data_IF_608875461002
#
_entry.id   IF_608875461002
#
_cell.length_a   1.000
_cell.length_b   1.000
_cell.length_c   1.000
_cell.angle_alpha   90.00
_cell.angle_beta   90.00
_cell.angle_gamma   90.00
#
_symmetry.space_group_name_H-M   'P 1'
#
loop_
_entity.id
_entity.type
_entity.pdbx_description
1 polymer ?
#
# COMPACT_ATOMS: atom_id res chain seq x y z
N UNK A 1 -29.60 -31.43 9.13
CA UNK A 1 -28.50 -31.09 8.56
C UNK A 1 -27.58 -30.99 10.07
N UNK A 2 -27.50 -30.22 10.78
CA UNK A 2 -26.20 -29.57 11.73
C UNK A 2 -26.53 -30.80 12.81
N UNK A 3 -27.18 -31.48 13.32
CA UNK A 3 -27.21 -32.69 14.19
C UNK A 3 -26.45 -33.83 13.73
N UNK A 4 -25.91 -33.88 12.33
CA UNK A 4 -25.25 -35.11 11.77
C UNK A 4 -23.94 -34.12 11.04
N UNK A 5 -23.34 -32.84 11.27
CA UNK A 5 -22.56 -32.72 11.00
C UNK A 5 -21.46 -32.75 12.94
N UNK A 6 -22.61 -32.15 13.36
CA UNK A 6 -22.20 -32.37 15.01
C UNK A 6 -21.35 -34.17 15.78
N UNK A 7 -22.24 -34.54 14.84
CA UNK A 7 -21.92 -36.48 15.09
C UNK A 7 -20.53 -36.54 14.18
N UNK A 8 -20.78 -36.19 12.95
CA UNK A 8 -19.15 -36.23 12.32
C UNK A 8 -17.55 -35.46 12.72
N UNK A 9 -18.39 -34.52 13.25
CA UNK A 9 -17.10 -33.74 13.95
C UNK A 9 -16.69 -34.38 15.51
N UNK A 10 -17.54 -34.90 16.09
CA UNK A 10 -17.18 -35.74 17.27
C UNK A 10 -16.21 -37.17 17.03
N UNK A 11 -16.50 -37.92 16.01
CA UNK A 11 -16.16 -39.01 15.55
C UNK A 11 -14.34 -38.36 14.88
N UNK A 12 -15.09 -37.52 13.89
CA UNK A 12 -13.28 -36.97 13.26
C UNK A 12 -12.49 -36.45 14.10
N UNK A 13 -13.00 -35.83 15.29
CA UNK A 13 -11.80 -34.99 16.61
C UNK A 13 -11.34 -36.64 17.19
N UNK A 14 -12.06 -37.40 17.65
CA UNK A 14 -11.99 -38.49 18.46
C UNK A 14 -10.80 -39.58 17.42
N UNK A 15 -11.02 -39.57 16.30
CA UNK A 15 -9.92 -40.35 15.19
C UNK A 15 -8.76 -39.96 15.21
N UNK A 16 -8.96 -38.55 15.04
CA UNK A 16 -7.59 -37.74 15.01
C UNK A 16 -6.73 -37.55 16.64
N UNK A 17 -7.69 -37.56 17.37
CA UNK A 17 -6.82 -37.60 19.08
C UNK A 17 -6.67 -38.91 19.64
N UNK A 18 -6.92 -40.39 18.58
CA UNK A 18 -6.83 -41.82 19.50
C UNK A 18 -7.58 -41.90 20.99
N UNK A 19 -8.87 -40.52 21.32
CA UNK A 19 -9.29 -40.83 22.09
C UNK A 19 -10.76 -42.09 22.28
N UNK A 20 -10.76 -42.79 23.18
CA UNK A 20 -12.16 -43.79 23.36
C UNK A 20 -13.62 -43.07 23.82
N UNK A 21 -13.68 -41.92 24.04
CA UNK A 21 -14.99 -41.37 24.48
C UNK A 21 -15.87 -41.01 23.82
N UNK A 22 -17.13 -41.21 23.59
CA UNK A 22 -18.41 -41.24 22.91
C UNK A 22 -18.98 -39.64 23.49
N UNK A 23 -18.75 -38.85 23.03
CA UNK A 23 -19.59 -37.39 22.94
C UNK A 23 -20.62 -37.34 22.21
N UNK A 24 -21.57 -36.69 23.25
CA UNK A 24 -22.64 -36.08 22.74
C UNK A 24 -22.99 -35.27 21.67
N UNK A 25 -23.83 -35.28 20.86
CA UNK A 25 -23.34 -34.74 19.62
C UNK A 25 -24.24 -33.05 19.60
N UNK A 26 -24.77 -32.34 21.12
CA UNK A 26 -24.79 -31.46 21.38
C UNK A 26 -23.78 -30.83 22.22
N UNK A 27 -22.65 -31.71 22.49
CA UNK A 27 -21.39 -31.29 23.30
C UNK A 27 -20.55 -31.28 22.15
N UNK A 28 -20.54 -31.78 20.99
CA UNK A 28 -19.29 -31.90 20.11
C UNK A 28 -18.62 -30.58 19.93
N UNK A 29 -19.28 -29.54 19.65
CA UNK A 29 -18.41 -28.04 19.67
C UNK A 29 -17.86 -27.86 20.89
N UNK A 30 -18.21 -27.70 21.89
CA UNK A 30 -17.74 -27.56 22.88
C UNK A 30 -16.01 -28.30 23.36
N UNK A 31 -16.64 -29.76 22.80
CA UNK A 31 -15.02 -30.62 22.88
C UNK A 31 -14.48 -30.52 22.21
N UNK A 32 -14.46 -30.18 20.90
CA UNK A 32 -13.62 -30.02 19.93
C UNK A 32 -12.54 -28.64 20.60
N UNK A 33 -13.14 -27.38 20.78
CA UNK A 33 -12.92 -26.67 21.47
C UNK A 33 -11.81 -26.85 22.42
N UNK A 34 -12.42 -27.73 23.56
CA UNK A 34 -11.37 -27.74 24.58
C UNK A 34 -10.14 -28.90 24.11
N UNK A 35 -10.64 -29.26 22.85
CA UNK A 35 -9.26 -30.17 22.34
C UNK A 35 -8.38 -29.13 21.51
N UNK A 36 -9.05 -28.35 20.80
CA UNK A 36 -8.47 -27.38 20.38
C UNK A 36 -6.80 -27.40 20.31
N UNK A 37 -6.43 -27.16 21.33
CA UNK A 37 -4.07 -27.41 21.34
C UNK A 37 -3.56 -29.15 21.26
N UNK A 38 -4.16 -29.79 21.56
CA UNK A 38 -4.02 -31.20 21.34
C UNK A 38 -4.28 -31.67 19.94
N UNK A 39 -5.11 -30.76 19.06
CA UNK A 39 -5.70 -31.28 17.65
C UNK A 39 -4.20 -30.59 16.71
N UNK A 40 -3.99 -29.07 17.04
CA UNK A 40 -2.99 -28.08 17.22
C UNK A 40 -1.66 -28.62 16.90
N UNK A 41 -1.67 -29.85 17.57
CA UNK A 41 -0.08 -30.59 18.40
C UNK A 41 -0.09 -31.87 17.91
N UNK A 42 -1.00 -32.74 16.73
CA UNK A 42 -0.69 -33.60 16.46
C UNK A 42 0.06 -33.43 14.33
N UNK A 43 1.08 -34.06 14.64
CA UNK A 43 2.46 -33.90 13.43
C UNK A 43 1.52 -34.56 12.41
N UNK A 44 2.05 -34.01 11.15
CA UNK A 44 1.46 -34.84 9.83
C UNK A 44 -0.01 -35.09 9.44
N UNK A 45 -1.24 -34.28 10.07
CA UNK A 45 -2.30 -34.27 10.07
C UNK A 45 -2.88 -33.26 9.44
N UNK A 46 -2.10 -32.60 9.20
CA UNK A 46 -2.79 -30.58 8.95
C UNK A 46 -3.86 -31.03 8.37
N UNK A 47 -4.17 -31.61 7.17
CA UNK A 47 -5.41 -31.59 6.08
C UNK A 47 -7.05 -32.10 6.90
N UNK A 48 -6.37 -33.09 7.24
CA UNK A 48 -7.51 -33.82 8.55
C UNK A 48 -7.86 -32.74 9.79
N UNK A 49 -6.60 -31.91 10.50
CA UNK A 49 -7.37 -31.03 11.39
C UNK A 49 -7.84 -30.07 11.36
N UNK A 50 -7.48 -29.07 9.51
CA UNK A 50 -8.14 -28.57 8.74
C UNK A 50 -10.01 -28.92 8.68
N UNK A 51 -10.03 -30.14 7.93
CA UNK A 51 -11.10 -30.90 7.77
C UNK A 51 -12.24 -30.67 9.06
N UNK A 52 -11.58 -30.97 10.29
CA UNK A 52 -12.52 -31.00 11.88
C UNK A 52 -12.76 -29.62 12.24
N UNK A 53 -11.98 -28.37 11.86
CA UNK A 53 -12.34 -26.80 12.09
C UNK A 53 -13.57 -26.37 10.55
N UNK A 54 -13.39 -26.92 9.79
CA UNK A 54 -14.42 -26.76 8.68
C UNK A 54 -15.87 -27.58 9.12
N UNK A 55 -15.88 -28.58 9.72
CA UNK A 55 -17.08 -29.64 10.30
C UNK A 55 -17.49 -28.50 11.56
N UNK A 56 -16.97 -28.33 12.28
CA UNK A 56 -17.44 -27.45 13.77
C UNK A 56 -17.64 -26.07 13.13
N UNK A 57 -17.22 -24.99 12.25
CA UNK A 57 -18.19 -23.92 11.69
C UNK A 57 -19.57 -24.38 10.94
N UNK A 58 -19.22 -25.82 10.30
CA UNK A 58 -20.88 -25.97 9.77
C UNK A 58 -21.83 -26.33 10.96
N UNK A 59 -21.24 -26.79 12.13
CA UNK A 59 -22.09 -27.92 12.79
C UNK A 59 -22.41 -26.68 13.45
N UNK A 60 -21.53 -25.70 14.77
CA UNK A 60 -21.90 -24.67 15.49
C UNK A 60 -21.91 -23.01 14.89
N UNK A 61 -21.87 -22.86 13.26
CA UNK A 61 -21.48 -21.24 13.00
C UNK A 61 -20.81 -20.75 14.10
N UNK A 62 -21.45 -19.54 14.41
CA UNK A 62 -20.38 -18.13 14.65
C UNK A 62 -20.20 -18.02 16.31
N UNK A 63 -21.17 -19.32 16.75
CA UNK A 63 -21.06 -19.87 18.13
C UNK A 63 -19.58 -19.36 18.92
N UNK A 64 -18.87 -19.86 18.48
CA UNK A 64 -17.22 -20.51 19.27
C UNK A 64 -16.16 -19.40 18.46
N UNK A 65 -16.53 -19.01 17.45
CA UNK A 65 -15.13 -18.04 16.60
C UNK A 65 -14.84 -16.93 17.79
N UNK A 66 -15.17 -16.61 18.76
CA UNK A 66 -14.18 -15.58 19.79
C UNK A 66 -13.21 -16.46 20.29
N UNK A 67 -13.57 -17.71 20.98
CA UNK A 67 -13.23 -18.59 21.67
C UNK A 67 -12.00 -19.11 20.65
N UNK A 68 -12.05 -19.48 19.57
CA UNK A 68 -11.20 -19.92 18.69
C UNK A 68 -10.06 -19.35 18.17
N UNK A 69 -10.31 -17.70 17.96
CA UNK A 69 -9.77 -16.70 17.23
C UNK A 69 -8.49 -16.78 18.42
N UNK A 70 -8.91 -16.51 19.64
CA UNK A 70 -8.20 -16.31 21.15
C UNK A 70 -6.99 -17.50 21.44
N UNK A 71 -7.72 -18.39 20.92
CA UNK A 71 -6.88 -19.98 20.89
C UNK A 71 -5.86 -20.49 19.95
N UNK A 72 -6.64 -19.45 18.80
CA UNK A 72 -5.64 -19.91 17.89
C UNK A 72 -4.61 -19.06 17.47
N UNK A 73 -4.41 -17.77 17.99
CA UNK A 73 -3.97 -16.33 17.68
C UNK A 73 -3.01 -16.13 19.10
N UNK A 74 -2.70 -16.99 20.62
CA UNK A 74 -2.14 -16.96 21.40
C UNK A 74 -1.19 -17.51 21.33
N UNK A 75 -0.67 -18.95 20.50
CA UNK A 75 0.96 -18.69 20.56
C UNK A 75 1.06 -19.21 18.55
N UNK A 76 2.26 -18.18 18.75
CA UNK A 76 2.47 -18.12 17.16
C UNK A 76 3.72 -18.59 17.16
N UNK A 77 4.12 -19.64 17.44
CA UNK A 77 5.57 -20.40 17.17
C UNK A 77 5.36 -21.57 17.01
N UNK A 78 4.26 -22.22 17.14
CA UNK A 78 3.80 -24.09 15.93
C UNK A 78 2.45 -24.03 15.36
N UNK A 79 3.10 -24.36 14.27
CA UNK A 79 1.69 -24.73 13.19
C UNK A 79 1.26 -23.43 12.30
N UNK A 80 2.40 -22.55 12.62
CA UNK A 80 1.98 -21.10 11.82
C UNK A 80 0.90 -21.18 10.44
N UNK A 81 1.22 -21.56 9.20
CA UNK A 81 0.70 -21.86 8.16
C UNK A 81 -0.53 -22.79 8.49
N UNK A 82 -0.57 -23.57 9.02
CA UNK A 82 -2.08 -24.23 9.60
C UNK A 82 -2.85 -23.86 10.17
N UNK A 83 -2.59 -22.59 11.27
CA UNK A 83 -3.67 -22.23 11.69
C UNK A 83 -4.00 -20.51 11.01
N UNK A 84 -3.13 -20.00 10.24
CA UNK A 84 -3.42 -19.30 9.23
C UNK A 84 -4.43 -20.01 7.81
N UNK A 85 -4.37 -21.03 7.52
CA UNK A 85 -5.46 -21.95 7.00
C UNK A 85 -6.73 -21.96 7.38
N UNK A 86 -6.42 -22.66 8.85
CA UNK A 86 -8.09 -22.35 9.43
C UNK A 86 -8.68 -21.08 10.04
N UNK A 87 -7.85 -20.12 10.10
CA UNK A 87 -8.04 -18.85 9.97
C UNK A 87 -9.06 -17.96 8.77
N UNK A 88 -8.34 -18.39 7.57
CA UNK A 88 -9.29 -18.34 6.41
C UNK A 88 -9.94 -18.56 5.89
N UNK A 89 -10.48 -20.09 6.56
CA UNK A 89 -11.51 -20.76 6.66
C UNK A 89 -12.92 -20.44 7.10
N UNK A 90 -12.24 -19.89 8.66
CA UNK A 90 -13.24 -19.20 9.19
C UNK A 90 -13.66 -17.67 8.59
N UNK A 91 -12.62 -16.86 8.48
CA UNK A 91 -13.34 -16.04 7.59
C UNK A 91 -14.38 -15.90 6.45
N UNK A 92 -13.76 -17.26 5.36
CA UNK A 92 -14.38 -17.64 4.42
C UNK A 92 -16.12 -17.86 5.04
N UNK A 93 -16.07 -18.91 5.88
CA UNK A 93 -17.46 -19.08 6.47
C UNK A 93 -18.70 -18.23 7.13
N UNK A 94 -18.05 -16.61 7.18
CA UNK A 94 -19.13 -15.92 8.06
C UNK A 94 -19.21 -14.73 6.96
N UNK A 95 -20.81 -14.70 7.03
CA UNK A 95 -21.05 -13.80 6.16
C UNK A 95 -20.48 -12.15 6.39
N UNK A 96 -20.47 -11.57 4.75
CA UNK A 96 -20.24 -10.31 4.78
C UNK A 96 -20.51 -9.12 5.89
N UNK A 97 -21.79 -9.10 6.67
CA UNK A 97 -22.66 -8.37 7.11
C UNK A 97 -22.47 -9.12 8.74
N UNK A 98 -21.43 -9.64 8.82
CA UNK A 98 -20.86 -10.01 10.36
C UNK A 98 -19.88 -9.48 10.73
N UNK A 99 -20.17 -9.01 11.91
CA UNK A 99 -18.99 -7.65 12.81
C UNK A 99 -17.48 -8.99 13.17
N UNK A 100 -17.85 -10.23 13.24
CA UNK A 100 -16.91 -10.78 13.96
C UNK A 100 -16.22 -11.64 12.49
N UNK A 101 -16.69 -11.19 11.09
CA UNK A 101 -15.57 -11.47 9.80
C UNK A 101 -14.92 -10.20 10.07
N UNK A 102 -14.79 -9.20 10.43
CA UNK A 102 -13.53 -8.26 10.64
C UNK A 102 -12.60 -8.30 11.57
N UNK A 103 -13.42 -8.68 12.78
CA UNK A 103 -12.46 -9.08 13.94
C UNK A 103 -11.52 -10.63 13.46
N UNK A 104 -11.56 -11.46 12.75
CA UNK A 104 -10.90 -12.67 11.97
C UNK A 104 -10.51 -12.08 11.16
N UNK A 105 -10.71 -11.53 10.26
CA UNK A 105 -9.56 -9.93 9.18
C UNK A 105 -8.69 -9.77 10.01
N UNK A 106 -8.70 -9.38 11.10
CA UNK A 106 -7.46 -8.12 12.02
C UNK A 106 -6.66 -9.20 12.79
N UNK A 107 -7.44 -10.46 13.39
CA UNK A 107 -6.30 -11.32 13.85
C UNK A 107 -5.54 -12.35 12.60
N UNK A 108 -6.07 -12.63 11.49
CA UNK A 108 -5.18 -12.66 10.43
C UNK A 108 -4.15 -11.98 10.36
N UNK A 109 -4.09 -10.98 9.90
CA UNK A 109 -3.23 -9.62 9.41
C UNK A 109 -2.11 -10.23 10.74
N UNK A 110 -2.82 -9.74 11.78
CA UNK A 110 -1.69 -9.57 13.21
C UNK A 110 -0.85 -11.00 13.02
N UNK A 111 -1.29 -11.87 13.50
CA UNK A 111 -0.75 -13.74 13.37
C UNK A 111 -0.42 -13.62 11.84
N UNK A 112 -0.41 -13.34 10.68
CA UNK A 112 0.68 -13.51 9.43
C UNK A 112 2.01 -12.28 10.39
N UNK A 113 1.26 -11.31 10.50
CA UNK A 113 2.62 -10.23 11.13
C UNK A 113 3.50 -10.76 12.14
N UNK A 114 3.38 -11.64 12.94
CA UNK A 114 3.91 -12.20 14.22
C UNK A 114 4.56 -13.28 13.94
N UNK A 115 4.13 -14.49 12.79
CA UNK A 115 4.38 -15.35 12.35
C UNK A 115 5.82 -15.24 11.03
N UNK A 116 5.88 -14.26 10.31
CA UNK A 116 6.45 -13.59 9.46
C UNK A 116 6.15 -14.57 8.39
N UNK A 117 5.33 -15.13 7.99
CA UNK A 117 4.11 -15.23 6.55
C UNK A 117 3.75 -14.45 6.33
N UNK A 118 3.47 -13.19 5.83
CA UNK A 118 3.40 -12.14 5.28
C UNK A 118 2.59 -12.38 3.93
N UNK A 119 3.50 -12.89 3.29
CA UNK A 119 3.32 -13.59 2.14
C UNK A 119 2.19 -14.29 1.80
N UNK A 120 1.48 -14.69 2.94
CA UNK A 120 0.25 -15.92 2.55
C UNK A 120 -0.77 -14.76 2.62
N UNK A 121 -0.86 -13.76 2.85
CA UNK A 121 -2.18 -12.51 3.27
C UNK A 121 -2.04 -11.69 2.35
N UNK A 122 -1.18 -11.77 0.69
CA UNK A 122 -1.13 -10.42 0.06
C UNK A 122 -2.32 -10.63 -0.97
N UNK A 123 -3.20 -11.77 -1.54
CA UNK A 123 -4.37 -11.41 -1.47
C UNK A 123 -5.23 -10.67 -1.04
N UNK A 124 -5.56 -11.36 0.15
CA UNK A 124 -6.33 -10.47 0.68
C UNK A 124 -5.78 -9.03 1.10
N UNK A 125 -4.53 -8.21 1.09
CA UNK A 125 -4.18 -7.20 1.11
C UNK A 125 -4.89 -6.07 0.10
N UNK A 126 -4.60 -6.74 -1.10
CA UNK A 126 -5.13 -6.55 -2.26
C UNK A 126 -6.26 -6.20 -2.78
N UNK A 127 -7.55 -7.29 -1.95
CA UNK A 127 -8.77 -7.02 -1.79
C UNK A 127 -9.54 -6.13 -0.87
N UNK A 128 -8.32 -5.65 -0.04
CA UNK A 128 -9.09 -5.53 0.75
C UNK A 128 -10.07 -4.18 1.08
N UNK A 129 -10.00 -3.04 0.08
CA UNK A 129 -11.47 -2.41 -0.31
C UNK A 129 -12.41 -2.59 -0.25
N UNK A 130 -12.36 -4.03 -0.85
CA UNK A 130 -13.93 -5.24 -0.79
C UNK A 130 -14.36 -5.96 0.37
N UNK A 131 -12.95 -6.13 1.43
CA UNK A 131 -13.28 -7.10 2.36
C UNK A 131 -13.57 -6.05 3.22
N UNK A 132 -13.58 -4.83 3.32
CA UNK A 132 -13.61 -3.64 4.86
C UNK A 132 -15.05 -2.95 4.04
N UNK A 133 -15.82 -2.85 3.09
CA UNK A 133 -16.91 -2.07 2.69
C UNK A 133 -17.97 -2.61 3.50
N UNK A 134 -18.39 -1.39 4.55
CA UNK A 134 -19.62 -1.15 5.12
C UNK A 134 -18.83 -1.50 6.95
N UNK A 135 -17.46 -1.44 7.35
CA UNK A 135 -16.86 -1.50 8.48
C UNK A 135 -17.18 -0.06 8.64
N UNK A 136 -17.49 0.61 10.12
CA UNK A 136 -17.15 1.57 10.89
C UNK A 136 -15.69 2.69 10.73
N UNK A 137 -15.41 3.59 10.31
CA UNK A 137 -14.06 3.99 10.38
C UNK A 137 -13.19 4.26 11.52
N UNK A 138 -13.37 3.92 12.25
CA UNK A 138 -12.62 4.09 13.67
C UNK A 138 -12.11 2.59 13.58
N UNK A 139 -12.44 1.56 12.68
CA UNK A 139 -12.09 0.36 13.01
C UNK A 139 -10.86 0.13 11.70
N UNK A 140 -11.44 0.94 10.77
CA UNK A 140 -10.82 0.82 9.69
C UNK A 140 -9.41 1.68 9.73
N UNK A 141 -9.39 2.51 10.52
CA UNK A 141 -8.67 3.31 10.88
C UNK A 141 -6.87 2.29 11.72
N UNK A 142 -7.58 1.35 12.62
CA UNK A 142 -7.15 0.62 13.38
C UNK A 142 -6.06 -0.75 12.58
N UNK A 143 -6.90 -1.28 11.36
CA UNK A 143 -6.74 -1.79 10.71
C UNK A 143 -5.57 -1.66 9.65
N UNK A 144 -6.12 -0.50 8.74
CA UNK A 144 -5.00 -0.09 7.89
C UNK A 144 -3.21 0.32 8.68
N UNK A 145 -3.39 1.38 9.86
CA UNK A 145 -2.38 1.19 10.34
C UNK A 145 -1.60 -0.13 10.97
N UNK A 146 -2.50 -1.33 11.67
CA UNK A 146 -1.96 -2.21 11.46
C UNK A 146 -1.15 -2.99 10.70
N UNK A 147 -1.84 -2.83 9.76
CA UNK A 147 -0.95 -3.29 8.12
C UNK A 147 -0.36 -2.25 7.44
N UNK A 148 0.08 -1.15 7.89
CA UNK A 148 1.07 -0.20 7.47
C UNK A 148 2.38 -0.57 8.01
N UNK A 149 2.42 -1.21 9.80
CA UNK A 149 3.35 -1.34 10.49
C UNK A 149 4.18 -2.69 10.21
N UNK A 150 2.57 -3.58 9.45
CA UNK A 150 3.41 -5.15 9.27
C UNK A 150 4.16 -5.09 8.03
N UNK A 151 3.94 -3.94 6.91
CA UNK A 151 4.49 -4.30 5.54
C UNK A 151 5.69 -3.31 5.66
N UNK A 152 5.68 -2.43 6.32
CA UNK A 152 7.29 -1.73 6.28
C UNK A 152 8.24 -1.96 6.73
N UNK A 153 8.36 -3.54 7.86
CA UNK A 153 9.15 -4.62 7.78
C UNK A 153 9.87 -5.45 6.63
N UNK A 154 9.00 -5.27 6.54
CA UNK A 154 8.86 -6.43 5.06
C UNK A 154 10.00 -5.28 3.55
N UNK A 155 11.09 -5.45 3.48
CA UNK A 155 11.74 -5.14 2.20
C UNK A 155 10.95 -4.56 0.81
N UNK A 156 10.44 -5.81 0.52
CA UNK A 156 9.52 -5.55 -1.04
C UNK A 156 8.21 -5.18 -0.41
N UNK A 157 7.83 -4.54 0.76
CA UNK A 157 6.12 -4.18 0.82
C UNK A 157 6.55 -2.80 0.99
N UNK A 158 7.47 -1.88 1.38
CA UNK A 158 7.63 -0.47 1.71
C UNK A 158 6.48 -0.11 0.90
N UNK A 159 6.40 -0.02 -0.67
CA UNK A 159 5.42 0.61 -1.37
C UNK A 159 4.38 0.49 -0.91
N UNK A 160 3.63 -0.74 -0.94
CA UNK A 160 2.17 -0.99 -0.43
C UNK A 160 2.07 -0.27 0.96
N UNK A 161 2.85 -0.28 2.09
CA UNK A 161 3.15 0.16 3.42
C UNK A 161 2.43 1.70 3.17
N UNK A 162 2.75 2.41 2.08
CA UNK A 162 2.71 3.75 1.96
C UNK A 162 1.29 4.11 1.41
N UNK A 163 0.96 2.95 0.48
CA UNK A 163 -0.57 3.08 -0.13
C UNK A 163 -1.32 2.96 1.11
N UNK A 164 -1.29 1.93 2.01
CA UNK A 164 -1.92 1.61 3.32
C UNK A 164 -2.30 3.13 4.32
N UNK A 165 -1.05 3.63 4.62
CA UNK A 165 -0.93 5.34 5.64
C UNK A 165 -1.62 6.06 4.83
N UNK A 166 -1.73 5.95 2.97
CA UNK A 166 -2.33 7.15 2.57
C UNK A 166 -4.11 6.89 3.06
N UNK A 167 -4.61 5.61 2.65
CA UNK A 167 -5.60 5.17 3.08
C UNK A 167 -5.84 5.69 4.77
N UNK A 168 -5.03 5.45 5.48
CA UNK A 168 -5.24 5.87 7.10
C UNK A 168 -5.80 6.78 6.98
N UNK A 169 -4.58 7.98 6.57
CA UNK A 169 -4.85 9.50 6.34
C UNK A 169 -6.37 10.18 5.89
N UNK A 170 -6.83 9.58 4.27
CA UNK A 170 -7.87 9.86 3.90
C UNK A 170 -9.35 9.71 5.04
N UNK A 171 -8.72 8.51 5.84
CA UNK A 171 -10.01 8.56 7.08
C UNK A 171 -10.42 9.83 7.64
N UNK A 172 -9.57 10.48 8.26
CA UNK A 172 -9.47 11.60 8.56
C UNK A 172 -9.85 12.92 7.86
N UNK A 173 -10.02 13.06 6.67
CA UNK A 173 -10.96 14.19 5.72
C UNK A 173 -11.89 14.53 6.06
N UNK A 174 -13.13 13.40 6.36
CA UNK A 174 -14.41 14.12 7.49
C UNK A 174 -14.29 14.39 9.00
N UNK A 175 -12.92 14.30 9.31
CA UNK A 175 -13.14 14.55 10.62
C UNK A 175 -12.61 15.82 11.20
N UNK A 176 -13.22 16.64 12.53
CA UNK A 176 -12.75 18.19 12.67
C UNK A 176 -11.39 17.91 13.02
N UNK A 177 -11.14 16.92 14.13
CA UNK A 177 -9.53 16.98 14.94
C UNK A 177 -9.14 15.83 13.85
N UNK A 178 -7.80 16.60 13.52
CA UNK A 178 -6.88 15.35 12.73
C UNK A 178 -5.79 15.38 13.29
N UNK A 179 -5.47 15.61 14.33
CA UNK A 179 -4.45 15.41 15.61
C UNK A 179 -3.54 14.31 16.29
N UNK A 180 -4.85 13.23 15.85
CA UNK A 180 -4.00 11.82 16.07
C UNK A 180 -3.15 11.50 14.80
N UNK A 181 -3.68 11.92 13.81
CA UNK A 181 -2.96 11.54 12.25
C UNK A 181 -1.88 11.83 12.30
N UNK A 182 -0.98 13.31 13.03
CA UNK A 182 -0.15 13.55 12.87
C UNK A 182 1.44 12.94 12.62
N UNK A 183 1.45 11.89 14.00
CA UNK A 183 2.62 10.77 13.55
C UNK A 183 2.49 9.83 12.04
N UNK A 184 1.86 9.58 11.96
CA UNK A 184 1.04 8.94 10.59
C UNK A 184 1.62 9.81 9.48
N UNK A 185 1.19 10.83 9.59
CA UNK A 185 1.50 12.09 8.53
C UNK A 185 2.94 12.40 8.45
N UNK A 186 3.70 12.31 9.09
CA UNK A 186 4.96 12.48 9.44
C UNK A 186 5.69 11.29 8.59
N UNK A 187 5.05 10.20 9.23
CA UNK A 187 5.74 8.71 8.39
C UNK A 187 5.60 8.38 7.37
N UNK A 188 4.31 8.61 6.85
CA UNK A 188 4.22 9.03 5.07
C UNK A 188 4.89 9.88 4.38
N UNK A 189 5.01 11.43 5.11
CA UNK A 189 6.01 12.36 4.62
C UNK A 189 7.43 11.48 4.25
N UNK A 190 7.94 10.97 5.32
CA UNK A 190 9.36 10.56 4.95
C UNK A 190 9.56 9.21 4.42
N UNK A 191 8.66 8.84 4.08
CA UNK A 191 8.52 7.12 3.37
C UNK A 191 8.35 7.95 1.88
N UNK A 192 7.64 8.90 1.52
CA UNK A 192 7.87 9.78 -0.01
C UNK A 192 9.53 10.53 0.11
N UNK A 193 9.80 11.17 0.83
CA UNK A 193 10.92 11.54 0.66
C UNK A 193 12.02 10.13 0.49
N UNK A 194 12.12 9.10 1.61
CA UNK A 194 12.83 8.29 1.35
C UNK A 194 12.94 7.30 -0.43
N UNK A 195 11.95 7.46 -1.15
CA UNK A 195 11.37 6.88 -2.28
C UNK A 195 10.40 7.62 -2.91
N UNK A 196 11.33 8.35 -3.78
CA UNK A 196 9.87 9.29 -4.11
C UNK A 196 9.76 8.93 -6.21
N UNK A 197 10.53 8.52 -6.19
CA UNK A 197 10.24 7.90 -7.36
C UNK A 197 9.01 6.86 -7.40
N UNK A 198 9.16 5.79 -6.29
CA UNK A 198 8.13 5.13 -6.41
C UNK A 198 7.17 5.71 -5.53
N UNK A 199 6.81 6.30 -5.13
CA UNK A 199 5.47 6.77 -4.62
C UNK A 199 4.62 7.50 -5.22
N UNK A 200 5.87 8.44 -6.47
CA UNK A 200 4.95 9.37 -7.61
C UNK A 200 4.18 8.17 -9.00
N UNK A 201 5.32 7.42 -9.27
CA UNK A 201 5.02 6.08 -9.80
C UNK A 201 3.58 5.59 -9.67
N UNK A 202 2.92 5.13 -7.88
CA UNK A 202 2.38 5.14 -7.91
C UNK A 202 1.11 5.75 -7.22
N UNK A 203 1.30 6.97 -7.44
CA UNK A 203 0.28 8.13 -7.78
C UNK A 203 -0.12 8.42 -5.83
N UNK A 204 0.65 8.53 -5.14
CA UNK A 204 0.66 8.70 -4.23
C UNK A 204 0.53 10.10 -3.63
N UNK A 205 -0.38 11.01 -3.34
CA UNK A 205 -0.66 12.52 -3.53
C UNK A 205 -1.04 12.88 -2.14
N UNK A 206 0.08 13.37 -1.02
CA UNK A 206 -0.33 13.75 0.52
C UNK A 206 -1.09 14.63 0.59
N UNK A 207 -0.26 15.87 -0.47
CA UNK A 207 -0.03 17.19 0.04
C UNK A 207 -1.72 17.47 0.36
N UNK A 208 -2.54 17.05 -0.30
CA UNK A 208 -3.93 17.73 -0.50
C UNK A 208 -4.55 17.47 1.09
N UNK A 209 -4.01 16.21 1.69
CA UNK A 209 -4.80 15.38 2.71
C UNK A 209 -4.50 16.23 4.04
N UNK A 210 -5.64 16.99 4.00
CA UNK A 210 -5.95 17.68 5.84
C UNK A 210 -5.40 17.05 6.61
N UNK A 211 -5.22 15.66 7.14
CA UNK A 211 -4.06 14.91 7.83
C UNK A 211 -2.92 15.73 7.65
N UNK A 212 -2.08 15.66 6.74
CA UNK A 212 -0.66 15.98 5.98
C UNK A 212 -0.86 17.61 5.88
N UNK A 213 -1.42 18.62 6.03
CA UNK A 213 -1.58 19.95 6.00
C UNK A 213 -1.45 20.55 7.48
N UNK A 214 -1.99 19.36 8.82
CA UNK A 214 -1.82 19.93 9.93
C UNK A 214 0.04 20.20 9.97
N UNK A 215 0.91 19.50 9.77
CA UNK A 215 2.25 19.58 10.01
C UNK A 215 2.52 20.94 9.23
N UNK A 216 1.95 22.07 8.40
CA UNK A 216 2.33 23.21 8.07
C UNK A 216 2.65 24.17 8.91
N UNK A 217 3.87 24.29 8.82
CA UNK A 217 4.21 25.19 10.46
C UNK A 217 4.52 25.23 11.26
N UNK A 218 4.18 23.45 11.71
CA UNK A 218 4.17 22.85 12.77
C UNK A 218 5.47 21.97 12.63
N UNK A 219 5.77 21.37 11.19
CA UNK A 219 6.87 20.55 11.36
C UNK A 219 7.50 20.86 9.92
N UNK A 220 9.00 20.88 9.45
CA UNK A 220 9.81 21.33 8.42
C UNK A 220 9.44 19.93 7.93
N UNK A 221 9.15 18.80 7.57
CA UNK A 221 8.98 17.43 6.76
C UNK A 221 7.89 18.12 5.74
N UNK A 222 7.13 18.95 6.03
CA UNK A 222 5.86 19.26 5.57
C UNK A 222 6.51 20.37 4.59
N UNK A 223 7.52 21.39 4.75
CA UNK A 223 8.04 22.22 3.23
C UNK A 223 9.33 21.53 2.68
N UNK A 224 9.51 20.21 3.32
CA UNK A 224 10.42 19.40 2.14
C UNK A 224 9.42 18.34 1.28
N UNK A 225 8.29 18.15 1.55
CA UNK A 225 7.30 16.85 0.93
C UNK A 225 7.01 18.16 0.42
N UNK A 226 6.69 19.39 0.08
CA UNK A 226 6.14 20.44 -1.07
C UNK A 226 7.38 20.72 -1.61
N UNK A 227 8.71 20.59 -1.47
CA UNK A 227 9.76 20.69 -2.49
C UNK A 227 10.05 19.58 -3.20
N UNK A 228 9.89 18.20 -2.76
CA UNK A 228 9.86 17.08 -3.51
C UNK A 228 8.82 17.02 -4.50
N UNK A 229 8.01 17.12 -4.41
CA UNK A 229 6.74 17.35 -5.04
C UNK A 229 6.41 18.25 -6.22
N UNK A 230 6.47 19.77 -5.61
CA UNK A 230 6.58 20.92 -6.95
C UNK A 230 7.49 21.76 -6.64
N UNK A 231 8.71 22.05 -6.39
CA UNK A 231 9.32 22.79 -6.05
C UNK A 231 10.81 22.17 -6.71
N UNK A 232 12.27 22.56 -7.11
CA UNK A 232 13.04 22.53 -8.02
C UNK A 232 14.39 22.23 -6.61
N UNK A 233 15.55 21.62 -7.41
CA UNK A 233 16.78 21.55 -6.88
C UNK A 233 16.93 22.51 -5.91
N UNK A 234 17.14 23.85 -6.37
CA UNK A 234 17.40 25.06 -5.88
C UNK A 234 17.21 24.93 -4.44
N UNK A 235 15.62 25.29 -4.84
CA UNK A 235 14.92 25.19 -3.44
C UNK A 235 14.86 23.94 -1.97
N UNK A 236 15.27 22.93 -2.50
CA UNK A 236 16.22 21.87 -1.77
C UNK A 236 17.27 21.90 -0.92
N UNK A 237 18.29 22.45 -1.98
CA UNK A 237 19.56 23.06 -1.32
C UNK A 237 19.41 24.51 -0.37
N UNK A 238 18.42 25.06 -0.67
CA UNK A 238 18.48 25.78 0.59
C UNK A 238 17.46 25.85 1.32
N UNK A 239 16.92 24.80 1.52
CA UNK A 239 15.91 24.09 2.93
C UNK A 239 17.18 23.12 3.33
N UNK A 240 18.04 22.89 2.52
CA UNK A 240 18.69 21.76 3.36
C UNK A 240 19.81 22.86 4.20
N UNK A 241 20.49 24.09 3.70
CA UNK A 241 21.47 25.01 4.22
C UNK A 241 20.71 25.23 5.43
N UNK A 242 19.02 25.51 5.56
CA UNK A 242 18.56 26.43 6.59
C UNK A 242 18.48 25.37 7.87
N UNK A 243 18.11 24.32 7.52
CA UNK A 243 17.19 23.10 8.01
C UNK A 243 17.89 21.84 8.51
N UNK A 244 19.18 21.44 7.97
CA UNK A 244 19.69 20.44 7.96
C UNK A 244 19.38 19.35 9.11
N UNK A 245 19.01 19.60 10.15
CA UNK A 245 18.59 19.31 11.51
C UNK A 245 16.72 18.45 11.77
N UNK A 246 16.49 18.69 10.25
CA UNK A 246 15.58 18.11 10.00
C UNK A 246 15.37 17.25 9.61
N UNK A 247 16.42 16.85 8.86
CA UNK A 247 16.94 15.94 7.75
C UNK A 247 17.39 14.53 8.43
N UNK A 248 18.32 15.10 9.42
CA UNK A 248 19.01 14.24 10.17
C UNK A 248 17.70 13.67 11.46
N UNK A 249 17.02 14.51 12.04
CA UNK A 249 16.13 14.11 12.71
C UNK A 249 14.96 12.96 12.46
N UNK A 250 14.98 13.14 11.03
CA UNK A 250 13.87 12.21 10.17
C UNK A 250 14.60 10.52 9.86
N UNK A 251 16.11 10.97 9.54
CA UNK A 251 17.05 9.89 9.24
C UNK A 251 16.96 10.17 7.89
N UNK A 252 17.19 11.12 7.25
CA UNK A 252 17.23 11.54 6.07
C UNK A 252 18.72 11.59 5.38
N UNK A 253 19.42 10.72 4.28
CA UNK A 253 20.54 11.24 4.08
C UNK A 253 20.32 12.27 2.77
N UNK A 254 21.38 13.27 2.99
CA UNK A 254 21.31 14.45 1.94
C UNK A 254 21.61 14.30 0.57
N UNK A 255 22.89 13.24 1.05
CA UNK A 255 23.05 13.19 -0.66
C UNK A 255 22.24 11.65 -1.16
N UNK A 256 21.51 11.31 -0.67
CA UNK A 256 20.27 10.45 -1.25
C UNK A 256 19.23 11.41 -1.71
N UNK A 257 19.21 12.46 -0.89
CA UNK A 257 17.87 13.15 -1.14
C UNK A 257 18.06 13.92 -2.16
N UNK A 258 19.53 15.06 -2.36
CA UNK A 258 19.72 15.54 -3.29
C UNK A 258 20.17 14.70 -4.86
N UNK A 259 20.18 13.48 -4.47
CA UNK A 259 20.27 12.49 -5.86
C UNK A 259 18.83 12.61 -6.60
N UNK A 260 17.53 12.07 -5.52
CA UNK A 260 16.46 12.11 -5.84
C UNK A 260 15.84 13.82 -6.06
N UNK A 261 16.57 14.87 -5.70
CA UNK A 261 16.11 15.71 -6.78
C UNK A 261 16.17 16.05 -7.67
N UNK A 262 17.77 15.31 -8.06
CA UNK A 262 18.38 15.62 -9.26
C UNK A 262 17.44 15.13 -10.43
N UNK A 263 16.99 13.62 -10.08
CA UNK A 263 16.16 12.76 -11.45
C UNK A 263 14.89 13.59 -11.15
N UNK A 264 14.30 14.81 -10.12
CA UNK A 264 12.80 15.14 -10.18
C UNK A 264 13.09 15.69 -10.52
N UNK A 265 13.82 17.07 -10.96
CA UNK A 265 14.34 17.93 -11.51
C UNK A 265 14.08 17.66 -12.85
N UNK A 266 14.72 16.60 -13.72
CA UNK A 266 15.06 16.72 -14.89
C UNK A 266 13.29 16.17 -15.55
N UNK A 267 12.32 15.43 -14.65
CA UNK A 267 11.10 15.64 -14.68
C UNK A 267 10.37 17.61 -15.50
N UNK A 268 10.94 17.94 -14.88
CA UNK A 268 10.38 19.40 -15.00
C UNK A 268 11.03 20.06 -16.12
N UNK A 269 11.53 19.48 -17.32
CA UNK A 269 11.74 20.03 -18.38
C UNK A 269 10.86 19.56 -19.41
N UNK A 270 10.44 20.39 -20.35
CA UNK A 270 9.08 20.21 -21.26
C UNK A 270 9.09 19.50 -22.33
N UNK A 271 8.40 19.12 -22.61
CA UNK A 271 7.86 17.54 -22.98
C UNK A 271 7.85 17.74 -24.47
N UNK A 272 8.37 17.58 -25.87
CA UNK A 272 8.00 17.51 -27.31
C UNK A 272 9.33 16.91 -27.93
N UNK A 273 9.45 18.14 -28.97
CA UNK A 273 10.10 17.87 -29.78
C UNK A 273 12.02 18.47 -29.77
N UNK A 274 11.52 19.55 -28.78
CA UNK A 274 12.82 20.85 -28.82
C UNK A 274 13.64 19.85 -28.02
N UNK A 275 15.07 20.34 -28.77
CA UNK A 275 16.26 19.96 -27.88
C UNK A 275 16.56 20.95 -27.08
N UNK A 276 17.26 19.65 -25.39
CA UNK A 276 17.65 20.51 -24.42
C UNK A 276 19.38 20.43 -24.10
N UNK A 277 19.85 21.75 -24.23
CA UNK A 277 21.69 21.61 -24.60
C UNK A 277 21.88 21.32 -22.79
N UNK A 278 23.02 20.21 -23.05
CA UNK A 278 23.60 19.77 -21.90
C UNK A 278 24.11 20.76 -20.97
N UNK A 279 24.54 22.07 -21.22
CA UNK A 279 25.31 23.09 -20.76
C UNK A 279 23.88 23.66 -19.44
N UNK A 280 22.30 23.82 -20.21
CA UNK A 280 21.34 23.72 -19.58
C UNK A 280 20.85 22.63 -18.49
N UNK A 281 20.74 21.60 -18.86
CA UNK A 281 20.78 20.37 -17.46
C UNK A 281 22.11 20.21 -16.19
N UNK A 282 23.46 20.90 -17.16
CA UNK A 282 24.67 20.70 -16.01
C UNK A 282 24.40 22.21 -15.17
N UNK A 283 23.70 22.87 -15.68
CA UNK A 283 23.46 24.48 -14.46
C UNK A 283 22.45 23.57 -14.18
N UNK A 284 21.11 23.64 -14.06
CA UNK A 284 20.24 22.99 -13.29
C UNK A 284 20.47 21.86 -12.44
N UNK A 285 20.88 20.95 -12.49
CA UNK A 285 21.60 19.21 -11.67
C UNK A 285 22.60 20.00 -11.11
N UNK A 286 23.56 20.99 -11.08
CA UNK A 286 24.36 21.18 -10.42
C UNK A 286 25.31 19.98 -10.01
N UNK A 287 25.90 19.61 -11.80
CA UNK A 287 26.56 18.75 -11.61
C UNK A 287 28.15 18.58 -12.87
N UNK A 288 28.74 17.37 -12.69
CA UNK A 288 29.88 18.47 -13.68
C UNK A 288 29.12 17.53 -15.24
N UNK A 289 29.27 18.67 -15.92
CA UNK A 289 29.14 17.80 -18.07
C UNK A 289 29.28 16.40 -18.20
N UNK A 290 30.50 15.67 -17.72
CA UNK A 290 30.57 14.56 -17.97
C UNK A 290 29.19 13.37 -17.36
N UNK A 291 29.17 13.87 -16.00
CA UNK A 291 27.88 12.81 -15.62
C UNK A 291 26.68 13.48 -15.90
N UNK A 292 26.00 14.41 -16.55
CA UNK A 292 25.04 14.98 -17.29
C UNK A 292 23.75 13.32 -18.19
N UNK A 293 25.29 12.87 -19.27
CA UNK A 293 24.42 11.27 -19.76
C UNK A 293 24.14 10.89 -18.36
N UNK A 294 24.69 10.33 -17.37
CA UNK A 294 24.46 9.51 -16.47
C UNK A 294 23.48 9.36 -15.80
N UNK A 295 22.80 10.97 -15.73
CA UNK A 295 21.89 11.35 -14.81
C UNK A 295 20.51 11.21 -15.62
N UNK A 296 20.60 11.79 -16.90
CA UNK A 296 19.67 11.36 -18.11
C UNK A 296 19.10 9.96 -18.24
N UNK A 297 20.27 9.08 -18.13
CA UNK A 297 20.21 7.26 -18.17
C UNK A 297 19.40 7.19 -17.20
N UNK A 298 19.76 7.60 -15.79
CA UNK A 298 19.29 7.34 -14.44
C UNK A 298 17.85 7.20 -14.61
N UNK A 299 17.11 8.65 -15.09
CA UNK A 299 15.78 8.89 -15.56
C UNK A 299 15.33 8.16 -15.97
N UNK A 300 15.77 7.63 -17.73
CA UNK A 300 15.03 6.62 -18.18
C UNK A 300 15.36 5.47 -17.74
N UNK A 301 15.95 4.36 -17.03
CA UNK A 301 16.17 3.54 -16.34
C UNK A 301 14.67 3.45 -15.46
N UNK A 302 14.64 4.75 -14.58
CA UNK A 302 13.42 4.47 -13.71
C UNK A 302 12.20 4.73 -14.19
N UNK A 303 12.17 4.99 -15.47
CA UNK A 303 11.15 5.45 -16.24
C UNK A 303 10.10 6.59 -15.92
N UNK A 304 10.77 7.56 -15.28
CA UNK A 304 10.86 8.92 -15.00
C UNK A 304 10.43 10.00 -16.36
N UNK A 305 11.31 9.72 -17.16
CA UNK A 305 11.15 10.56 -18.57
C UNK A 305 11.21 9.37 -19.75
N UNK A 306 10.59 9.57 -20.82
CA UNK A 306 11.42 8.89 -22.08
C UNK A 306 12.05 10.00 -22.27
N UNK A 307 13.32 9.63 -23.31
CA UNK A 307 14.07 10.61 -23.60
C UNK A 307 15.38 10.00 -25.11
N UNK A 308 15.43 10.44 -26.24
CA UNK A 308 16.59 10.68 -26.86
C UNK A 308 17.96 11.47 -26.24
N UNK A 309 19.28 10.55 -26.66
CA UNK A 309 20.11 11.87 -26.48
C UNK A 309 21.02 11.67 -27.86
N UNK A 310 21.30 12.89 -27.96
CA UNK A 310 22.24 12.96 -28.70
C UNK A 310 23.38 13.45 -28.33
N UNK A 311 24.92 12.70 -27.99
CA UNK A 311 25.52 12.45 -27.78
C UNK A 311 26.79 13.82 -28.41
N UNK A 312 27.47 13.76 -29.87
CA UNK A 312 27.58 14.30 -30.32
C UNK A 312 27.51 15.88 -30.76
N UNK A 313 25.92 16.04 -30.31
CA UNK A 313 25.32 17.76 -30.19
C UNK A 313 25.11 17.69 -29.26
N UNK A 314 25.68 17.36 -28.00
CA UNK A 314 25.61 17.59 -26.54
C UNK A 314 23.98 17.91 -26.70
N UNK A 315 22.99 17.15 -26.46
CA UNK A 315 21.74 17.51 -26.65
C UNK A 315 20.64 16.23 -26.12
N UNK A 316 19.85 16.66 -25.08
CA UNK A 316 18.57 15.79 -25.33
C UNK A 316 16.96 15.85 -25.81
N UNK A 317 16.34 15.50 -26.44
CA UNK A 317 15.24 15.47 -26.45
C UNK A 317 14.09 14.35 -25.93
N UNK A 318 13.16 15.07 -24.94
CA UNK A 318 12.56 14.71 -23.75
C UNK A 318 11.14 14.40 -24.29
N UNK A 319 10.47 12.97 -24.66
CA UNK A 319 9.44 12.71 -25.17
C UNK A 319 8.32 12.48 -24.49
N UNK A 320 8.34 12.10 -23.29
CA UNK A 320 7.96 11.91 -21.82
C UNK A 320 7.92 12.28 -20.91
N UNK A 321 7.42 12.84 -19.74
CA UNK A 321 7.99 13.21 -18.33
C UNK A 321 6.59 12.28 -17.66
N UNK A 322 7.05 12.08 -16.28
CA UNK A 322 6.34 11.65 -15.33
C UNK A 322 5.84 13.09 -14.87
N UNK A 323 4.74 13.60 -14.59
CA UNK A 323 4.35 14.78 -13.82
C UNK A 323 4.25 14.46 -11.93
N UNK A 324 4.66 14.88 -11.27
CA UNK A 324 5.28 14.60 -9.51
C UNK A 324 3.67 15.41 -8.93
N UNK A 325 2.81 16.08 -9.64
CA UNK A 325 1.74 16.57 -9.19
C UNK A 325 0.99 16.94 -10.54
N UNK A 326 -0.22 16.75 -10.11
CA UNK A 326 -1.59 17.26 -11.57
C UNK A 326 -2.22 18.38 -11.01
N UNK A 327 -2.43 19.55 -10.88
CA UNK A 327 -3.11 20.52 -10.37
C UNK A 327 -4.22 21.77 -12.05
N UNK A 328 -4.45 22.14 -11.04
CA UNK A 328 -5.87 23.19 -12.33
C UNK A 328 -4.50 23.71 -13.29
N UNK A 329 -3.39 24.40 -13.24
CA UNK A 329 -2.70 24.45 -14.52
C UNK A 329 -2.32 23.54 -15.62
N UNK A 330 -2.31 22.31 -15.04
CA UNK A 330 -1.95 21.13 -16.36
C UNK A 330 -3.47 20.39 -16.38
N UNK A 331 -4.54 20.91 -15.90
CA UNK A 331 -5.95 20.52 -16.43
C UNK A 331 -6.42 20.95 -17.00
N UNK A 332 -5.50 22.90 -17.30
CA UNK A 332 -5.81 24.21 -18.21
C UNK A 332 -5.15 23.42 -19.65
N UNK A 333 -3.93 23.17 -19.09
CA UNK A 333 -3.37 22.78 -20.08
C UNK A 333 -3.99 21.65 -20.80
N UNK A 334 -4.17 20.71 -20.60
CA UNK A 334 -4.87 19.50 -20.85
C UNK A 334 -5.98 19.65 -21.67
N UNK A 335 -7.25 20.62 -21.46
CA UNK A 335 -8.47 21.06 -22.16
C UNK A 335 -7.93 22.22 -23.50
N UNK A 336 -6.49 23.04 -23.14
CA UNK A 336 -6.51 23.52 -24.44
C UNK A 336 -5.92 22.62 -25.58
N UNK A 337 -5.36 21.69 -25.42
CA UNK A 337 -4.98 20.46 -26.18
C UNK A 337 -5.79 19.89 -26.70
N UNK A 338 -6.72 19.17 -26.12
CA UNK A 338 -8.04 18.49 -26.52
C UNK A 338 -9.01 19.09 -27.25
N UNK A 339 -9.63 20.69 -26.91
CA UNK A 339 -9.72 21.81 -27.78
C UNK A 339 -9.29 21.65 -29.57
N UNK A 340 -8.24 21.43 -29.20
CA UNK A 340 -7.34 21.53 -30.39
C UNK A 340 -7.58 20.74 -31.14
N UNK A 341 -7.88 19.35 -30.66
CA UNK A 341 -7.76 18.25 -31.53
C UNK A 341 -9.05 18.12 -31.75
N UNK A 342 -9.91 18.56 -31.12
CA UNK A 342 -11.51 18.81 -31.24
C UNK A 342 -11.40 19.30 -32.95
N UNK A 343 -11.51 20.71 -32.79
CA UNK A 343 -11.38 21.80 -33.95
C UNK A 343 -10.61 20.81 -35.56
N UNK A 344 -9.40 20.53 -34.90
CA UNK A 344 -8.49 19.52 -36.14
C UNK A 344 -9.16 18.50 -36.56
N UNK A 345 -10.11 17.26 -35.76
CA UNK A 345 -10.50 16.64 -36.30
C UNK A 345 -11.85 16.72 -36.94
N UNK A 346 -12.63 17.60 -36.09
CA UNK A 346 -13.64 18.40 -36.90
C UNK A 346 -13.20 19.19 -38.31
N UNK A 347 -12.37 19.84 -38.78
CA UNK A 347 -12.03 20.23 -39.81
C UNK A 347 -11.52 19.51 -40.96
N UNK A 348 -11.03 18.41 -40.33
CA UNK A 348 -10.84 17.07 -41.63
C UNK A 348 -12.18 16.22 -41.15
N UNK A 349 -12.93 16.14 -40.77
CA UNK A 349 -14.31 15.57 -40.94
C UNK A 349 -15.50 16.55 -42.27
N UNK A 350 -15.20 17.86 -41.97
CA UNK A 350 -15.59 18.48 -42.64
C UNK A 350 -14.68 18.53 -44.12
N UNK A 351 -13.72 18.53 -44.51
CA UNK A 351 -13.03 18.16 -45.59
C UNK A 351 -13.30 17.00 -46.51
N UNK A 352 -13.63 15.55 -45.56
CA UNK A 352 -13.51 14.57 -45.85
C UNK A 352 -15.16 14.51 -46.30
N UNK A 353 -15.94 15.24 -45.34
CA UNK A 353 -17.82 15.56 -46.03
C UNK A 353 -17.74 15.74 -47.70
N UNK A 354 -17.16 17.04 -47.87
CA UNK A 354 -16.74 18.38 -48.86
C UNK A 354 -16.56 16.70 -49.92
N UNK A 355 -15.58 16.39 -49.72
CA UNK A 355 -14.76 15.38 -50.86
C UNK A 355 -15.59 14.56 -51.35
N UNK A 356 -16.41 14.01 -50.59
CA UNK A 356 -17.63 12.89 -51.22
C UNK A 356 -18.99 13.25 -51.32
N UNK A 357 -19.43 14.83 -51.54
CA UNK A 357 -20.06 15.19 -52.19
C UNK A 357 -19.95 15.43 -53.72
#
# INVERSE_FOLDING_TARGET
MQAQAATNLAAYVQAILKEPTAVAAEAAGAHALAKTDALLAVKDQDTDIEGAFKLLLKSTGATHVPELLKKLTADTTTNATLKLRILAEVFNSLPAANALRFETLVSIINYAGATNQVHLIKSYLNDMDALVAGVAPANLQSVYLSIADLLEKEVDSKHQSLLFLEKYLNLFESEKDVSKAKPAAIRAAVAVIKAPVEAFVAHVELLHLKAVQQLKGADKIYDLLEIFTSKSLADYVAFEKASAATLTAHGLDSAVCTSHMRLLTLCSYPTGHDAIAYADIERTLQVPAADVEQWVVKAITANLISAKIDQLGRSVVITRSLQRGFGPAEWAALQAKLSLYQANVGSLLATIRQARQ
#
